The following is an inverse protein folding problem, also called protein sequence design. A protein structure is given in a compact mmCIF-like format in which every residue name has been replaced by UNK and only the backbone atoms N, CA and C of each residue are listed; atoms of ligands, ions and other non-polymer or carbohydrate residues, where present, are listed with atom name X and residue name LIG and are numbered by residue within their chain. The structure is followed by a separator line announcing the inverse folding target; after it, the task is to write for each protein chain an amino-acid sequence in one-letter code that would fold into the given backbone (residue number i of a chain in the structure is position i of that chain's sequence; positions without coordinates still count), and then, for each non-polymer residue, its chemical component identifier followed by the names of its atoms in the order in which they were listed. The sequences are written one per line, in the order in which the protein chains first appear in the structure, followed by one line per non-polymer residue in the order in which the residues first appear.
data_IF_784517323849
#
_entry.id   IF_784517323849
#
_cell.length_a   1.000
_cell.length_b   1.000
_cell.length_c   1.000
_cell.angle_alpha   90.00
_cell.angle_beta   90.00
_cell.angle_gamma   90.00
#
_symmetry.space_group_name_H-M   'P 1'
#
loop_
_entity.id
_entity.type
_entity.pdbx_description
1 polymer ?
#
# COMPACT_ATOMS: atom_id res chain seq x y z
N UNK A 1 -13.49 -19.58 -12.25
CA UNK A 1 -13.92 -18.70 -10.76
C UNK A 1 -12.52 -18.58 -10.09
N UNK A 2 -11.79 -19.79 -10.19
CA UNK A 2 -10.77 -19.68 -8.94
C UNK A 2 -9.63 -18.69 -9.02
N UNK A 3 -9.12 -18.73 -10.32
CA UNK A 3 -8.13 -17.95 -11.10
C UNK A 3 -8.43 -16.64 -10.61
N UNK A 4 -9.19 -15.68 -10.58
CA UNK A 4 -10.31 -14.62 -10.29
C UNK A 4 -9.72 -14.42 -8.88
N UNK A 5 -10.43 -15.16 -7.66
CA UNK A 5 -10.04 -15.27 -6.73
C UNK A 5 -8.48 -15.09 -6.04
N UNK A 6 -7.54 -16.48 -6.89
CA UNK A 6 -6.22 -16.27 -6.49
C UNK A 6 -5.28 -14.88 -6.93
N UNK A 7 -6.04 -14.20 -7.73
CA UNK A 7 -5.30 -12.92 -8.72
C UNK A 7 -5.58 -11.70 -7.07
N UNK A 8 -6.78 -11.73 -6.87
CA UNK A 8 -7.66 -11.20 -5.97
C UNK A 8 -6.41 -11.00 -4.71
N UNK A 9 -6.66 -12.05 -3.59
CA UNK A 9 -6.05 -12.81 -2.78
C UNK A 9 -4.54 -12.35 -3.12
N UNK A 10 -3.78 -12.38 -3.87
CA UNK A 10 -2.39 -12.23 -4.50
C UNK A 10 -1.89 -10.54 -4.61
N UNK A 11 -2.92 -9.57 -4.96
CA UNK A 11 -2.99 -8.66 -5.07
C UNK A 11 -3.26 -8.03 -3.56
N UNK A 12 -3.91 -8.21 -2.39
CA UNK A 12 -4.62 -8.06 -1.30
C UNK A 12 -2.84 -8.42 -0.58
N UNK A 13 -2.10 -9.22 -0.75
CA UNK A 13 -0.70 -9.44 0.40
C UNK A 13 0.01 -8.43 -0.52
N UNK A 14 0.22 -7.91 -1.68
CA UNK A 14 0.99 -6.92 -2.35
C UNK A 14 0.64 -5.69 -2.00
N UNK A 15 -0.75 -5.71 -1.69
CA UNK A 15 -0.46 -4.38 -1.05
C UNK A 15 -0.47 -3.95 0.18
N UNK A 16 -0.68 -5.24 1.02
CA UNK A 16 -0.58 -5.47 2.72
C UNK A 16 0.40 -4.95 2.46
N UNK A 17 1.51 -5.41 1.80
CA UNK A 17 3.44 -5.57 1.92
C UNK A 17 3.35 -4.47 1.56
N UNK A 18 3.09 -3.74 0.37
CA UNK A 18 3.70 -2.16 0.43
C UNK A 18 2.71 -1.21 1.01
N UNK A 19 1.88 -1.49 1.84
CA UNK A 19 1.67 -0.26 3.23
C UNK A 19 2.18 -0.29 4.23
N UNK A 20 2.64 -1.89 4.61
CA UNK A 20 3.68 -2.00 5.92
C UNK A 20 5.41 -1.02 5.60
N UNK A 21 5.77 -1.31 4.40
CA UNK A 21 6.60 -0.40 3.64
C UNK A 21 6.48 0.48 3.58
N UNK A 22 5.51 1.16 3.28
CA UNK A 22 5.63 2.65 3.46
C UNK A 22 5.63 3.19 4.98
N UNK A 23 4.63 2.53 5.60
CA UNK A 23 4.29 3.01 7.40
C UNK A 23 5.89 2.53 7.90
N UNK A 24 7.09 2.18 7.59
CA UNK A 24 8.39 1.95 7.59
C UNK A 24 9.26 3.12 7.40
N UNK A 25 8.89 3.16 5.98
CA UNK A 25 9.31 4.60 5.73
C UNK A 25 8.60 5.61 5.88
N UNK A 26 8.12 5.99 6.04
CA UNK A 26 7.40 7.43 7.37
C UNK A 26 8.15 7.35 8.41
N UNK A 27 8.25 6.38 9.03
CA UNK A 27 8.81 6.24 10.75
C UNK A 27 10.04 6.73 10.69
N UNK A 28 10.73 6.01 9.40
CA UNK A 28 12.48 6.05 9.34
C UNK A 28 12.44 7.41 9.07
N UNK A 29 11.93 8.19 8.37
CA UNK A 29 11.76 10.00 7.49
C UNK A 29 11.92 10.53 9.37
N UNK A 30 10.92 10.28 10.05
CA UNK A 30 10.85 10.56 11.67
C UNK A 30 12.26 10.80 12.29
N UNK A 31 12.92 9.39 12.08
CA UNK A 31 14.34 9.68 13.24
C UNK A 31 15.19 10.35 11.93
N UNK A 32 15.30 10.93 11.21
CA UNK A 32 16.43 11.62 10.37
C UNK A 32 16.18 12.62 10.90
N UNK A 33 17.48 13.43 11.05
CA UNK A 33 18.11 14.87 11.45
C UNK A 33 17.55 15.75 10.44
N UNK A 34 17.43 16.85 10.99
CA UNK A 34 17.07 18.11 9.78
C UNK A 34 17.46 18.53 8.98
N UNK A 35 19.08 18.62 9.12
CA UNK A 35 19.79 19.26 8.24
C UNK A 35 20.57 17.59 7.53
N UNK A 36 19.76 16.65 7.89
CA UNK A 36 20.43 15.25 6.60
C UNK A 36 19.61 15.62 5.29
N UNK A 37 20.14 15.24 4.16
CA UNK A 37 19.98 15.51 2.92
C UNK A 37 18.88 14.13 2.68
N UNK A 38 17.19 14.17 2.16
CA UNK A 38 16.64 12.90 2.08
C UNK A 38 16.18 12.83 0.38
N UNK A 39 16.35 11.74 0.10
CA UNK A 39 16.05 11.10 -1.22
C UNK A 39 15.49 10.15 -1.51
N UNK A 40 14.53 10.38 -2.71
CA UNK A 40 13.42 9.47 -3.02
C UNK A 40 13.91 8.83 -4.38
N UNK A 41 14.12 7.44 -4.75
CA UNK A 41 14.27 7.24 -5.76
C UNK A 41 12.85 6.83 -6.59
N UNK A 42 13.06 7.18 -7.64
CA UNK A 42 12.20 7.11 -8.41
C UNK A 42 12.44 6.43 -10.07
N UNK A 43 12.78 5.06 -10.26
CA UNK A 43 12.82 4.46 -11.39
C UNK A 43 14.52 4.13 -10.94
N UNK A 44 15.04 4.89 -11.99
CA UNK A 44 16.44 5.28 -11.47
C UNK A 44 17.14 6.00 -11.32
N UNK A 45 16.65 6.96 -10.69
CA UNK A 45 16.89 8.43 -10.50
C UNK A 45 16.86 8.44 -9.04
N UNK A 46 17.77 9.35 -8.71
CA UNK A 46 17.61 9.91 -6.87
C UNK A 46 16.81 11.23 -6.96
N UNK A 47 15.90 11.85 -6.68
CA UNK A 47 15.28 12.80 -6.19
C UNK A 47 15.09 13.57 -4.79
N UNK A 48 16.18 14.75 -4.45
CA UNK A 48 16.07 15.21 -3.80
C UNK A 48 14.89 15.91 -3.48
N UNK A 49 14.41 15.62 -2.11
CA UNK A 49 13.57 16.26 -1.27
C UNK A 49 13.70 16.94 -0.11
N UNK A 50 12.67 17.88 0.46
CA UNK A 50 12.58 17.95 2.03
C UNK A 50 12.10 16.61 2.63
N UNK A 51 12.21 16.65 4.04
CA UNK A 51 11.82 15.93 5.45
C UNK A 51 10.06 15.59 5.05
N UNK A 52 9.66 17.22 5.15
CA UNK A 52 8.40 17.18 4.93
C UNK A 52 7.51 17.08 3.80
N UNK A 53 8.07 17.06 2.82
CA UNK A 53 7.78 16.38 1.33
C UNK A 53 7.53 15.48 1.10
N UNK A 54 8.60 14.60 1.52
CA UNK A 54 8.51 13.28 1.25
C UNK A 54 8.09 12.47 2.17
N UNK A 55 7.66 12.93 3.38
CA UNK A 55 6.46 12.59 4.64
C UNK A 55 5.17 12.78 3.80
N UNK A 56 4.59 13.44 3.63
CA UNK A 56 3.64 13.86 3.14
C UNK A 56 3.14 13.45 1.80
N UNK A 57 4.11 13.12 0.36
CA UNK A 57 3.87 11.93 -0.22
C UNK A 57 3.87 10.88 0.01
N UNK A 58 4.43 10.28 1.06
CA UNK A 58 4.44 8.73 1.43
C UNK A 58 2.89 8.56 2.47
N UNK A 59 2.72 9.54 3.04
CA UNK A 59 1.37 9.65 4.03
C UNK A 59 0.02 9.49 2.96
N UNK A 60 0.02 10.55 1.86
CA UNK A 60 -0.57 10.33 0.69
C UNK A 60 -0.66 8.89 0.06
N UNK A 61 0.16 8.58 -0.20
CA UNK A 61 0.36 7.22 -0.97
C UNK A 61 -0.04 6.25 -0.06
N UNK A 62 0.37 6.32 1.06
CA UNK A 62 -0.52 5.23 2.24
C UNK A 62 -1.66 5.14 2.20
N UNK A 63 -2.57 6.30 2.34
CA UNK A 63 -3.65 6.55 2.49
C UNK A 63 -4.41 5.52 1.43
N UNK A 64 -3.62 6.04 0.28
CA UNK A 64 -4.66 5.66 -1.09
C UNK A 64 -4.71 4.14 -1.42
N UNK A 65 -3.25 3.48 -0.87
CA UNK A 65 -3.30 1.69 -0.57
C UNK A 65 -4.28 1.64 0.24
N UNK A 66 -4.12 1.92 1.70
CA UNK A 66 -5.37 1.21 2.52
C UNK A 66 -6.51 1.75 1.91
N UNK A 67 -7.14 2.59 1.37
CA UNK A 67 -8.38 2.62 0.45
C UNK A 67 -8.69 1.66 -0.51
N UNK A 68 -7.17 1.44 -1.39
CA UNK A 68 -7.21 0.20 -2.48
C UNK A 68 -7.61 -0.85 -1.38
N UNK A 69 -6.59 -1.66 -0.67
CA UNK A 69 -6.98 -2.47 0.22
C UNK A 69 -8.31 -3.12 0.92
N UNK A 70 -9.26 -1.85 1.24
CA UNK A 70 -10.26 -1.94 1.39
C UNK A 70 -11.65 -2.69 0.76
N UNK A 71 -11.09 -1.66 -0.72
CA UNK A 71 -12.12 -2.10 -1.83
C UNK A 71 -11.80 -3.28 -1.99
N UNK A 72 -10.53 -4.09 -1.88
CA UNK A 72 -10.92 -5.84 -2.08
C UNK A 72 -11.08 -6.32 -1.16
N UNK A 73 -10.53 -6.09 0.02
CA UNK A 73 -10.93 -7.07 1.08
C UNK A 73 -12.83 -7.30 1.14
N UNK A 74 -13.37 -5.91 0.66
CA UNK A 74 -15.13 -5.96 0.79
C UNK A 74 -15.32 -6.61 -0.90
N UNK A 75 -14.37 -6.54 -1.80
CA UNK A 75 -14.85 -7.60 -3.23
C UNK A 75 -14.56 -9.10 -2.80
N UNK A 76 -13.53 -9.31 -1.97
CA UNK A 76 -13.52 -10.80 -1.44
C UNK A 76 -14.53 -11.14 -0.53
N UNK A 77 -14.83 -10.28 0.14
CA UNK A 77 -16.04 -11.19 1.39
C UNK A 77 -17.48 -10.79 0.73
N UNK A 78 -17.64 -9.96 -0.39
CA UNK A 78 -18.85 -10.43 -1.20
C UNK A 78 -18.90 -11.45 -2.27
N UNK A 79 -17.42 -11.64 -2.52
CA UNK A 79 -17.60 -13.36 -3.68
C UNK A 79 -17.67 -14.58 -2.56
N UNK A 80 -16.75 -14.30 -1.49
CA UNK A 80 -17.42 -15.57 -0.36
C UNK A 80 -18.64 -15.38 -0.14
N UNK A 81 -19.31 -14.42 0.20
CA UNK A 81 -20.92 -14.72 0.44
C UNK A 81 -21.73 -14.94 -0.84
N UNK A 82 -21.73 -14.80 -1.90
CA UNK A 82 -22.02 -15.81 -3.20
C UNK A 82 -21.95 -16.34 -2.86
N UNK A 83 -20.78 -17.13 -3.20
CA UNK A 83 -20.12 -18.54 -3.30
C UNK A 83 -21.53 -19.64 -2.22
N UNK A 84 -21.24 -19.07 -0.79
CA UNK A 84 -22.25 -19.55 -0.15
C UNK A 84 -23.47 -19.97 -0.52
N UNK A 85 -24.54 -18.75 -1.13
CA UNK A 85 -25.54 -19.14 -2.08
C UNK A 85 -26.32 -19.72 -3.19
N UNK A 86 -25.05 -20.06 -3.77
CA UNK A 86 -25.25 -20.95 -5.04
C UNK A 86 -24.91 -22.54 -4.64
N UNK A 87 -24.07 -22.98 -3.42
CA UNK A 87 -24.35 -23.89 -3.07
C UNK A 87 -25.29 -25.22 -2.16
N UNK A 88 -26.55 -23.84 -2.44
CA UNK A 88 -27.61 -24.51 -1.38
C UNK A 88 -28.52 -24.41 -2.46
#
# INVERSE_FOLDING_TARGET
MEQHQLMLQNRIVKTTFAIKSKEAAIQSIDSIRDDEKVYREVSRMFVLNTKSSLKSQLQKELDDLKTLLNKMKNLEASWDSKQKKTSQ
#
